data_IF_068600667504
#
_entry.id   IF_068600667504
#
_cell.length_a   1.000
_cell.length_b   1.000
_cell.length_c   1.000
_cell.angle_alpha   90.00
_cell.angle_beta   90.00
_cell.angle_gamma   90.00
#
_symmetry.space_group_name_H-M   'P 1'
#
loop_
_entity.id
_entity.type
_entity.pdbx_description
1 polymer ?
#
# COMPACT_ATOMS: atom_id res chain seq x y z
N UNK A 1 7.52 22.25 -22.86
CA UNK A 1 8.22 20.61 -22.09
C UNK A 1 7.98 20.69 -20.74
N UNK A 2 6.73 19.62 -20.59
CA UNK A 2 6.97 19.67 -19.00
C UNK A 2 7.50 18.44 -18.33
N UNK A 3 8.56 19.25 -17.36
CA UNK A 3 9.62 18.39 -16.49
C UNK A 3 9.25 17.44 -15.48
N UNK A 4 9.11 16.21 -15.37
CA UNK A 4 8.73 15.58 -14.82
C UNK A 4 9.63 15.69 -13.14
N UNK A 5 9.59 15.52 -12.17
CA UNK A 5 10.74 15.59 -10.99
C UNK A 5 10.34 13.95 -10.69
N UNK A 6 11.65 13.89 -10.84
CA UNK A 6 12.36 12.57 -10.49
C UNK A 6 13.41 12.47 -9.68
N UNK A 7 13.32 12.04 -7.95
CA UNK A 7 14.40 11.79 -7.92
C UNK A 7 16.00 11.08 -7.82
N UNK A 8 16.98 11.59 -7.31
CA UNK A 8 18.42 11.00 -7.99
C UNK A 8 17.94 9.58 -7.82
N UNK A 9 17.83 8.92 -7.09
CA UNK A 9 17.28 7.50 -7.25
C UNK A 9 16.80 6.44 -7.94
N UNK A 10 15.06 7.15 -8.20
CA UNK A 10 14.78 6.61 -9.11
C UNK A 10 15.11 6.93 -10.21
N UNK A 11 15.84 7.92 -10.74
CA UNK A 11 16.39 8.53 -11.80
C UNK A 11 17.40 7.05 -12.26
N UNK A 12 18.47 7.15 -11.35
CA UNK A 12 19.36 6.20 -11.76
C UNK A 12 19.05 4.59 -11.44
N UNK A 13 17.60 4.11 -11.23
CA UNK A 13 16.85 2.77 -11.80
C UNK A 13 16.36 3.28 -12.97
N UNK A 14 16.09 3.95 -13.62
CA UNK A 14 15.26 4.44 -14.69
C UNK A 14 16.23 3.90 -15.58
N UNK A 15 17.65 4.92 -15.53
CA UNK A 15 18.86 4.96 -16.66
C UNK A 15 19.44 3.76 -16.77
N UNK A 16 19.32 2.75 -16.28
CA UNK A 16 19.47 1.37 -16.81
C UNK A 16 18.75 0.62 -17.69
N UNK A 17 17.37 1.21 -18.14
CA UNK A 17 16.67 0.77 -19.37
C UNK A 17 16.91 1.43 -21.04
N UNK A 18 16.64 1.15 -21.93
CA UNK A 18 16.52 1.83 -23.20
C UNK A 18 16.06 3.21 -23.14
N UNK A 19 15.32 3.64 -22.02
CA UNK A 19 14.78 5.43 -22.34
C UNK A 19 16.31 6.27 -21.31
N UNK A 20 17.70 5.94 -20.77
CA UNK A 20 18.29 6.39 -20.44
C UNK A 20 18.41 7.99 -21.32
N UNK A 21 18.75 8.53 -22.56
CA UNK A 21 18.62 9.28 -22.80
C UNK A 21 18.03 10.09 -23.25
N UNK A 22 16.47 9.68 -23.06
CA UNK A 22 15.41 10.49 -22.67
C UNK A 22 15.50 11.11 -21.10
N UNK A 23 15.97 10.73 -20.49
CA UNK A 23 16.23 11.18 -19.06
C UNK A 23 17.29 12.45 -18.69
N UNK A 24 16.99 13.67 -19.08
CA UNK A 24 17.66 14.56 -18.77
C UNK A 24 17.57 14.68 -17.57
N UNK A 25 18.89 15.56 -16.70
CA UNK A 25 18.30 15.66 -15.20
C UNK A 25 18.80 17.28 -15.55
N UNK A 26 17.29 18.08 -14.56
CA UNK A 26 16.56 19.35 -14.65
C UNK A 26 18.02 20.27 -14.20
N UNK A 27 17.90 21.56 -14.06
CA UNK A 27 18.56 22.39 -12.96
C UNK A 27 18.41 22.12 -11.36
N UNK A 28 19.50 21.97 -10.39
CA UNK A 28 19.41 22.59 -9.15
C UNK A 28 18.35 23.10 -9.06
N UNK A 29 17.75 22.34 -7.80
CA UNK A 29 16.71 23.41 -7.18
C UNK A 29 16.92 23.69 -5.97
N UNK A 30 16.70 24.96 -5.18
CA UNK A 30 16.78 25.27 -4.29
C UNK A 30 16.55 24.70 -2.83
N UNK A 31 16.92 24.57 -1.57
CA UNK A 31 16.76 23.36 -0.74
C UNK A 31 15.71 23.57 0.36
N UNK A 32 15.10 24.95 -0.13
CA UNK A 32 13.59 25.11 0.51
C UNK A 32 12.52 24.62 -0.66
N UNK A 33 12.87 24.25 -1.92
CA UNK A 33 11.32 23.94 -2.38
C UNK A 33 11.55 22.68 -2.30
N UNK A 34 10.29 22.03 -2.14
CA UNK A 34 9.48 21.34 -1.40
C UNK A 34 9.01 20.62 -2.65
N UNK A 35 9.81 19.92 -3.07
CA UNK A 35 9.71 18.98 -4.66
C UNK A 35 9.14 17.34 -3.93
N UNK A 36 8.12 16.97 -4.55
CA UNK A 36 8.16 15.56 -4.50
C UNK A 36 7.82 14.68 -5.72
N UNK A 37 8.84 13.80 -5.88
CA UNK A 37 9.45 12.73 -6.86
C UNK A 37 8.09 12.04 -6.92
N UNK A 38 7.39 12.05 -9.23
CA UNK A 38 6.65 11.48 -9.80
C UNK A 38 6.00 10.31 -9.24
N UNK A 39 7.53 9.09 -9.36
CA UNK A 39 7.49 8.09 -8.44
C UNK A 39 7.19 7.44 -7.09
N UNK A 40 7.51 8.39 -6.26
CA UNK A 40 6.29 8.57 -4.85
C UNK A 40 4.74 8.04 -5.30
N UNK A 41 4.69 8.44 -6.24
CA UNK A 41 2.94 7.89 -6.15
C UNK A 41 2.61 5.92 -7.16
N UNK A 42 2.08 5.56 -6.62
CA UNK A 42 1.76 3.98 -6.97
C UNK A 42 1.69 3.76 -8.62
N UNK A 43 0.68 5.33 -8.88
CA UNK A 43 0.08 4.85 -10.57
C UNK A 43 1.21 5.49 -11.01
N UNK A 44 2.02 6.12 -11.18
CA UNK A 44 3.23 6.49 -12.05
C UNK A 44 3.73 5.25 -11.89
N UNK A 45 4.56 4.19 -10.86
CA UNK A 45 5.53 3.42 -10.80
C UNK A 45 4.64 2.31 -11.36
N UNK A 46 3.46 2.09 -11.26
CA UNK A 46 2.38 1.36 -12.26
C UNK A 46 3.27 1.30 -13.73
N UNK A 47 2.83 2.91 -14.39
CA UNK A 47 3.01 3.03 -15.27
C UNK A 47 4.52 2.96 -16.18
N UNK A 48 5.64 3.34 -14.83
CA UNK A 48 6.95 2.86 -15.65
C UNK A 48 7.14 1.24 -15.57
N UNK A 49 6.31 0.52 -15.13
CA UNK A 49 6.27 -0.85 -14.73
C UNK A 49 5.63 -1.37 -16.37
N UNK A 50 4.74 -1.09 -17.04
CA UNK A 50 3.82 -1.39 -17.59
C UNK A 50 4.78 -0.50 -18.96
N UNK A 51 5.23 0.13 -19.20
CA UNK A 51 5.99 0.84 -20.49
C UNK A 51 6.85 -0.04 -20.70
N UNK A 52 7.72 -0.72 -19.32
CA UNK A 52 9.05 -1.63 -19.46
C UNK A 52 8.67 -2.89 -20.00
N UNK A 53 7.77 -3.48 -19.32
CA UNK A 53 6.94 -5.12 -19.66
C UNK A 53 6.21 -5.10 -20.92
N UNK A 54 5.61 -4.37 -21.31
CA UNK A 54 5.04 -3.72 -22.83
C UNK A 54 6.13 -3.84 -23.83
N UNK A 55 7.27 -3.61 -23.64
CA UNK A 55 8.28 -2.90 -24.41
C UNK A 55 7.94 -1.74 -25.46
N UNK A 56 6.83 -0.82 -24.65
CA UNK A 56 7.01 0.37 -25.13
C UNK A 56 8.32 1.41 -25.92
N UNK A 57 8.56 1.91 -26.76
CA UNK A 57 9.53 2.61 -27.10
C UNK A 57 9.23 4.18 -27.07
N UNK A 58 7.78 4.70 -26.26
CA UNK A 58 7.87 5.86 -25.47
C UNK A 58 7.58 5.61 -24.28
N UNK A 59 7.35 6.71 -23.62
CA UNK A 59 7.34 7.63 -22.13
C UNK A 59 5.36 8.08 -22.12
N UNK A 60 5.01 7.84 -22.67
CA UNK A 60 3.43 8.36 -23.17
C UNK A 60 2.61 7.76 -21.96
N UNK A 61 2.17 6.57 -21.28
CA UNK A 61 1.96 6.19 -19.97
C UNK A 61 2.28 6.91 -19.15
N UNK A 62 3.31 7.15 -18.85
CA UNK A 62 4.01 7.63 -17.66
C UNK A 62 3.85 9.23 -17.55
N UNK A 63 3.91 9.71 -18.95
CA UNK A 63 3.27 11.46 -18.70
C UNK A 63 1.33 11.29 -19.07
N UNK A 64 0.75 10.53 -19.48
CA UNK A 64 -0.67 10.63 -18.86
C UNK A 64 -0.84 10.90 -18.06
N UNK A 65 -0.33 9.59 -16.85
CA UNK A 65 -0.36 9.45 -15.37
C UNK A 65 -0.19 10.40 -14.50
N UNK A 66 0.71 10.98 -15.33
CA UNK A 66 1.37 12.02 -13.86
C UNK A 66 0.82 13.61 -14.18
N UNK A 67 0.48 13.47 -15.44
CA UNK A 67 -0.06 14.74 -16.48
C UNK A 67 -1.29 14.64 -17.36
N UNK A 68 -2.21 14.14 -15.86
CA UNK A 68 -4.11 14.11 -16.18
C UNK A 68 -4.45 15.32 -17.06
N UNK A 69 -5.61 15.33 -17.67
CA UNK A 69 -6.23 16.37 -18.14
C UNK A 69 -6.55 17.72 -17.49
N UNK A 70 -6.76 18.92 -18.07
CA UNK A 70 -7.09 19.81 -16.96
C UNK A 70 -8.73 19.48 -16.10
N UNK A 71 -8.99 19.63 -15.15
CA UNK A 71 -10.72 19.38 -14.24
C UNK A 71 -10.64 18.19 -13.89
N UNK A 72 -9.49 17.19 -14.31
CA UNK A 72 -9.74 16.15 -13.37
C UNK A 72 -9.06 16.33 -12.48
N UNK A 73 -9.98 15.69 -10.82
CA UNK A 73 -9.90 15.29 -9.36
C UNK A 73 -8.92 14.44 -9.14
N UNK A 74 -8.02 14.84 -8.13
CA UNK A 74 -7.40 13.89 -7.70
C UNK A 74 -8.26 12.82 -7.16
N UNK A 75 -7.62 11.84 -7.09
CA UNK A 75 -7.88 10.40 -5.79
C UNK A 75 -8.40 11.23 -4.11
N UNK A 76 -9.16 11.51 -3.65
CA UNK A 76 -9.90 12.02 -2.42
C UNK A 76 -8.85 10.95 -1.24
N UNK A 77 -8.50 10.03 -1.77
CA UNK A 77 -7.45 8.77 -0.80
C UNK A 77 -8.55 8.57 0.66
N UNK A 78 -9.09 8.55 1.76
CA UNK A 78 -8.92 8.59 2.78
C UNK A 78 -10.35 9.89 3.05
N UNK A 79 -10.17 10.39 2.51
CA UNK A 79 -11.32 11.93 2.45
C UNK A 79 -12.59 11.65 1.99
N UNK A 80 -13.36 11.29 2.98
CA UNK A 80 -14.90 11.34 2.36
C UNK A 80 -15.31 12.14 1.26
N UNK A 81 -15.86 11.97 0.54
CA UNK A 81 -16.21 13.38 -0.66
C UNK A 81 -17.51 12.80 -1.13
N UNK A 82 -18.28 13.30 -1.23
CA UNK A 82 -19.41 13.34 -2.33
C UNK A 82 -19.24 13.49 -3.20
N UNK A 83 -19.76 12.39 -4.40
CA UNK A 83 -19.29 12.08 -5.85
C UNK A 83 -19.43 11.05 -6.36
N UNK A 84 -19.97 10.82 -7.75
CA UNK A 84 -20.06 9.99 -8.66
C UNK A 84 -19.54 8.83 -8.44
N UNK A 85 -19.61 7.70 -7.93
CA UNK A 85 -18.05 6.31 -7.56
C UNK A 85 -18.39 5.14 -9.00
N UNK A 86 -17.25 5.01 -8.84
CA UNK A 86 -17.65 3.43 -9.66
C UNK A 86 -17.52 2.13 -9.35
N UNK A 87 -17.99 1.67 -10.12
CA UNK A 87 -18.39 0.34 -9.08
C UNK A 87 -18.23 -0.74 -9.66
N UNK A 88 -17.65 -1.61 -8.73
CA UNK A 88 -17.63 -3.52 -10.13
C UNK A 88 -18.80 -3.91 -10.14
N UNK A 89 -19.03 -4.80 -11.34
CA UNK A 89 -20.62 -5.52 -11.22
C UNK A 89 -19.76 -6.75 -10.98
N UNK A 90 -20.19 -7.66 -10.27
CA UNK A 90 -20.10 -9.13 -10.30
C UNK A 90 -20.66 -9.91 -11.75
N UNK A 91 -20.18 -10.61 -12.16
CA UNK A 91 -20.14 -10.96 -13.38
C UNK A 91 -21.19 -12.37 -13.05
N UNK A 92 -20.76 -13.26 -11.65
CA UNK A 92 -22.07 -14.10 -11.40
C UNK A 92 -23.39 -13.68 -11.11
N UNK A 93 -23.55 -11.97 -9.82
CA UNK A 93 -24.65 -12.22 -9.72
C UNK A 93 -25.42 -11.34 -10.47
N UNK A 94 -24.87 -10.12 -11.31
CA UNK A 94 -24.99 -9.25 -12.13
C UNK A 94 -24.99 -7.92 -11.39
N UNK A 95 -25.02 -8.15 -10.03
CA UNK A 95 -25.18 -6.86 -8.88
C UNK A 95 -23.84 -6.31 -8.24
N UNK A 96 -23.69 -5.17 -7.98
CA UNK A 96 -22.94 -3.91 -7.68
C UNK A 96 -21.97 -4.33 -6.15
N UNK A 97 -21.14 -4.79 -6.26
CA UNK A 97 -20.07 -5.31 -4.83
C UNK A 97 -20.61 -4.30 -3.88
N UNK A 98 -21.18 -4.19 -2.71
CA UNK A 98 -21.43 -3.22 -2.09
C UNK A 98 -20.51 -3.05 -1.48
N UNK A 99 -20.31 -1.38 -0.56
CA UNK A 99 -19.30 -0.85 -0.27
C UNK A 99 -17.71 -0.67 -0.53
N UNK A 100 -17.77 -0.93 -1.96
CA UNK A 100 -16.75 -1.29 -3.03
C UNK A 100 -16.95 0.05 -3.62
N UNK A 101 -16.42 1.23 -3.90
CA UNK A 101 -16.02 2.25 -4.51
C UNK A 101 -14.82 2.97 -5.17
N UNK A 102 -14.70 3.40 -6.15
CA UNK A 102 -13.46 3.73 -6.81
C UNK A 102 -13.80 5.42 -7.20
N UNK A 103 -12.73 6.38 -7.10
CA UNK A 103 -13.06 7.42 -7.98
C UNK A 103 -12.61 7.36 -9.68
N UNK A 104 -13.07 8.85 -9.74
CA UNK A 104 -12.65 8.93 -11.26
C UNK A 104 -11.28 8.39 -11.81
N UNK A 105 -10.30 8.96 -10.75
CA UNK A 105 -9.14 9.33 -10.89
C UNK A 105 -8.34 7.79 -11.24
N UNK A 106 -8.93 7.59 -10.13
CA UNK A 106 -8.28 5.79 -10.14
C UNK A 106 -8.84 4.80 -11.43
N UNK A 107 -9.88 5.21 -11.59
CA UNK A 107 -10.41 4.15 -12.76
C UNK A 107 -9.94 4.71 -14.07
N UNK A 108 -9.60 6.33 -14.24
CA UNK A 108 -8.75 6.60 -15.24
C UNK A 108 -7.49 5.86 -15.46
N UNK A 109 -6.88 6.09 -14.21
CA UNK A 109 -5.57 5.55 -14.22
C UNK A 109 -5.53 4.10 -14.86
N UNK A 110 -6.75 2.91 -13.98
CA UNK A 110 -6.50 1.83 -14.76
C UNK A 110 -6.68 1.46 -15.88
N UNK A 111 -7.68 2.17 -16.50
CA UNK A 111 -8.47 2.05 -18.24
C UNK A 111 -6.93 2.26 -18.99
N UNK A 112 -5.96 3.45 -18.29
CA UNK A 112 -5.10 3.40 -18.90
C UNK A 112 -3.82 2.96 -19.26
N UNK A 113 -3.77 2.41 -18.05
CA UNK A 113 -2.40 1.06 -17.56
C UNK A 113 -3.30 -0.22 -18.03
N UNK A 114 -4.04 -0.97 -17.86
CA UNK A 114 -4.92 -1.75 -18.50
C UNK A 114 -6.29 -1.98 -19.27
N UNK A 115 -6.21 -1.28 -20.58
CA UNK A 115 -6.91 -1.46 -21.63
C UNK A 115 -8.21 -2.46 -21.43
N UNK A 116 -7.93 -3.61 -21.20
CA UNK A 116 -9.46 -4.90 -20.64
C UNK A 116 -9.99 -4.73 -19.46
N UNK A 117 -10.05 -3.65 -18.88
CA UNK A 117 -10.10 -3.09 -17.55
C UNK A 117 -11.94 -2.16 -18.03
N UNK A 118 -11.79 -1.84 -19.67
CA UNK A 118 -12.26 -0.48 -19.78
C UNK A 118 -14.30 -0.28 -19.33
N UNK A 119 -14.27 -1.99 -19.52
CA UNK A 119 -15.74 -2.24 -18.66
C UNK A 119 -16.04 -2.59 -17.69
N UNK A 120 -14.89 -2.92 -16.90
CA UNK A 120 -14.74 -3.69 -15.63
C UNK A 120 -15.58 -2.91 -14.50
N UNK A 121 -15.25 -1.43 -14.36
CA UNK A 121 -15.90 -0.16 -13.64
C UNK A 121 -16.89 0.23 -14.35
N UNK A 122 -18.29 0.41 -13.32
CA UNK A 122 -19.73 1.26 -14.05
C UNK A 122 -19.68 2.78 -13.25
N UNK A 123 -19.90 3.12 -13.79
CA UNK A 123 -20.10 4.34 -13.01
C UNK A 123 -21.45 4.55 -12.57
N UNK A 124 -21.72 4.88 -10.96
CA UNK A 124 -22.98 4.92 -10.31
C UNK A 124 -23.36 6.33 -10.52
N UNK A 125 -24.81 6.14 -10.60
CA UNK A 125 -25.54 7.44 -10.96
C UNK A 125 -25.84 8.05 -10.06
N UNK A 126 -25.36 7.50 -8.71
CA UNK A 126 -26.23 8.42 -7.81
C UNK A 126 -24.82 9.18 -6.92
N UNK A 127 -24.95 10.30 -6.51
CA UNK A 127 -24.26 10.82 -5.71
C UNK A 127 -23.89 10.20 -4.79
N UNK A 128 -22.67 9.90 -4.15
CA UNK A 128 -22.84 9.11 -2.74
C UNK A 128 -21.25 9.79 -1.83
N UNK A 129 -21.63 9.99 -0.32
CA UNK A 129 -20.50 10.04 0.56
C UNK A 129 -19.77 8.74 0.81
N UNK A 130 -18.69 8.64 0.10
CA UNK A 130 -17.66 7.23 -0.22
C UNK A 130 -16.01 8.21 0.31
N UNK A 131 -15.51 6.95 0.57
CA UNK A 131 -14.27 7.18 0.08
C UNK A 131 -13.73 6.11 -1.28
N UNK A 132 -12.18 6.39 -1.53
CA UNK A 132 -11.43 5.24 -2.61
C UNK A 132 -11.17 3.98 -2.23
N UNK A 133 -11.44 3.04 -2.63
CA UNK A 133 -11.27 1.69 -2.19
C UNK A 133 -9.71 1.28 -2.75
N UNK A 134 -8.91 2.56 -3.64
CA UNK A 134 -8.32 2.40 -4.58
C UNK A 134 -6.93 2.99 -4.00
N UNK A 135 -7.30 3.77 -1.99
CA UNK A 135 -6.08 4.70 -1.85
C UNK A 135 -4.78 3.65 -1.96
N UNK A 136 -3.85 4.95 -2.40
CA UNK A 136 -2.49 4.29 -2.56
C UNK A 136 -1.63 3.99 -1.33
N UNK A 137 -2.49 4.79 -0.46
CA UNK A 137 -1.23 3.99 1.00
C UNK A 137 -2.27 2.74 1.78
N UNK A 138 -3.16 2.18 1.39
CA UNK A 138 -3.12 1.04 1.91
C UNK A 138 -2.49 -0.59 1.53
N UNK A 139 -2.33 -1.18 2.16
CA UNK A 139 -1.79 -2.38 1.80
C UNK A 139 -2.22 -3.06 0.53
N UNK A 140 -3.88 -2.77 0.77
CA UNK A 140 -4.97 -3.44 -0.11
C UNK A 140 -4.69 -3.17 -1.87
N UNK A 141 -4.14 -2.01 -1.40
CA UNK A 141 -4.06 -1.25 -3.13
C UNK A 141 -3.03 -2.15 -4.01
N UNK A 142 -1.96 -2.81 -3.45
CA UNK A 142 -0.95 -3.35 -4.31
C UNK A 142 -1.24 -4.59 -4.52
N UNK A 143 -2.55 -5.36 -3.98
CA UNK A 143 -3.13 -6.41 -3.92
C UNK A 143 -4.11 -6.62 -5.32
N UNK A 144 -5.22 -5.68 -4.78
CA UNK A 144 -6.29 -5.15 -5.61
C UNK A 144 -5.55 -5.04 -7.33
N UNK A 145 -4.48 -3.96 -7.80
CA UNK A 145 -4.15 -3.77 -8.44
C UNK A 145 -3.29 -4.88 -9.18
N UNK A 146 -2.37 -6.08 -8.52
CA UNK A 146 -1.89 -7.03 -8.98
C UNK A 146 -2.85 -8.21 -9.92
N UNK A 147 -4.29 -8.24 -9.17
CA UNK A 147 -4.90 -9.12 -9.57
C UNK A 147 -5.72 -8.75 -10.55
N UNK A 148 -6.05 -7.09 -10.73
CA UNK A 148 -6.82 -6.80 -11.82
C UNK A 148 -5.56 -7.12 -13.25
N UNK A 149 -4.39 -6.74 -12.70
CA UNK A 149 -2.86 -6.95 -14.17
C UNK A 149 -2.91 -8.32 -14.08
N UNK A 150 -3.26 -9.32 -13.57
CA UNK A 150 -3.31 -10.83 -13.49
C UNK A 150 -4.35 -10.93 -14.62
N UNK A 151 -5.62 -10.44 -14.29
CA UNK A 151 -6.66 -10.24 -15.30
C UNK A 151 -6.86 -9.79 -16.30
N UNK A 152 -5.84 -8.86 -16.68
CA UNK A 152 -5.83 -8.10 -17.86
C UNK A 152 -5.12 -8.41 -19.07
N UNK A 153 -3.98 -8.96 -18.90
CA UNK A 153 -2.93 -10.16 -19.32
C UNK A 153 -3.59 -11.20 -19.40
N UNK A 154 -4.31 -11.91 -18.89
CA UNK A 154 -4.63 -13.16 -19.45
C UNK A 154 -5.76 -13.21 -20.16
N UNK A 155 -6.47 -11.99 -20.22
CA UNK A 155 -7.58 -11.32 -21.15
C UNK A 155 -7.20 -11.13 -22.62
N UNK A 156 -5.54 -10.29 -22.29
CA UNK A 156 -5.12 -10.28 -23.82
C UNK A 156 -4.30 -11.67 -23.88
N UNK A 157 -4.30 -11.94 -23.59
CA UNK A 157 -3.59 -13.48 -24.53
C UNK A 157 -4.69 -14.41 -24.72
N UNK A 158 -5.62 -14.49 -24.34
CA UNK A 158 -6.52 -15.47 -24.51
C UNK A 158 -7.35 -14.53 -26.20
N UNK A 159 -7.13 -13.66 -26.02
CA UNK A 159 -8.08 -12.37 -27.27
C UNK A 159 -9.58 -12.64 -26.22
N UNK A 160 -9.46 -12.66 -24.89
CA UNK A 160 -11.12 -12.64 -23.97
C UNK A 160 -11.91 -11.10 -24.33
N UNK A 161 -12.92 -10.92 -24.68
CA UNK A 161 -13.78 -9.26 -24.72
C UNK A 161 -13.23 -9.27 -23.25
N UNK A 162 -13.72 -9.90 -22.35
CA UNK A 162 -13.62 -9.49 -20.79
C UNK A 162 -12.54 -10.03 -19.68
N UNK A 163 -11.71 -9.41 -18.87
CA UNK A 163 -10.73 -10.02 -18.10
C UNK A 163 -11.59 -10.69 -16.58
N UNK A 164 -11.34 -12.16 -16.71
CA UNK A 164 -12.24 -12.89 -15.37
C UNK A 164 -11.51 -12.05 -13.91
N UNK A 165 -12.42 -11.72 -13.45
CA UNK A 165 -12.12 -11.03 -12.26
C UNK A 165 -12.90 -11.80 -10.57
N UNK A 166 -12.99 -13.19 -10.99
CA UNK A 166 -13.20 -14.43 -10.08
C UNK A 166 -12.26 -13.67 -8.97
N UNK A 167 -10.90 -14.04 -8.92
CA UNK A 167 -9.96 -13.58 -7.65
C UNK A 167 -10.10 -12.26 -7.00
N UNK A 168 -10.16 -11.25 -7.99
CA UNK A 168 -10.27 -9.87 -7.63
C UNK A 168 -11.60 -10.22 -6.79
N UNK A 169 -12.87 -10.13 -7.05
CA UNK A 169 -13.59 -9.91 -6.58
C UNK A 169 -13.51 -11.05 -4.96
N UNK A 170 -13.08 -12.26 -5.22
CA UNK A 170 -13.19 -12.67 -4.08
C UNK A 170 -12.22 -12.18 -2.78
N UNK A 171 -11.03 -11.15 -3.22
CA UNK A 171 -10.42 -10.92 -2.51
C UNK A 171 -11.35 -9.43 -1.88
N UNK A 172 -11.69 -8.68 -2.74
CA UNK A 172 -12.23 -7.42 -2.87
C UNK A 172 -13.23 -7.79 -1.71
N UNK A 173 -14.57 -8.71 -2.22
CA UNK A 173 -15.12 -8.91 -1.14
C UNK A 173 -15.05 -9.22 0.29
N UNK A 174 -13.99 -10.08 0.37
CA UNK A 174 -13.23 -10.19 1.74
C UNK A 174 -13.06 -9.00 2.46
N UNK A 175 -12.31 -8.04 1.75
CA UNK A 175 -11.34 -7.11 2.24
C UNK A 175 -12.48 -5.71 2.61
N UNK A 176 -13.77 -5.59 1.82
CA UNK A 176 -14.80 -4.49 1.95
C UNK A 176 -15.55 -4.68 3.42
N UNK A 177 -15.43 -5.46 4.33
CA UNK A 177 -15.73 -5.86 5.35
C UNK A 177 -14.81 -5.58 6.47
N UNK A 178 -12.98 -5.98 6.45
CA UNK A 178 -12.61 -5.48 7.06
C UNK A 178 -11.67 -3.94 7.71
N UNK A 179 -11.87 -3.44 8.83
CA UNK A 179 -11.13 -2.07 8.93
C UNK A 179 -9.29 -2.15 8.00
N UNK A 180 -9.26 -1.10 7.42
CA UNK A 180 -8.03 -1.17 6.67
C UNK A 180 -6.53 -0.74 7.82
N UNK A 181 -5.69 -1.50 7.23
CA UNK A 181 -4.26 -1.48 8.23
C UNK A 181 -4.09 -0.26 8.40
N UNK A 182 -3.47 0.32 9.37
CA UNK A 182 -3.49 1.22 9.88
C UNK A 182 -1.47 1.75 10.08
N UNK A 183 -1.36 0.70 9.01
CA UNK A 183 0.60 0.47 9.61
C UNK A 183 1.19 0.75 10.53
N UNK A 184 2.39 1.24 10.61
CA UNK A 184 3.30 2.33 11.06
C UNK A 184 2.04 2.97 12.45
N UNK A 185 1.05 3.44 12.33
CA UNK A 185 -0.05 4.60 13.20
C UNK A 185 -0.21 3.82 14.56
N UNK A 186 0.15 4.39 15.72
CA UNK A 186 -0.03 3.66 16.86
C UNK A 186 -1.55 3.82 16.88
N UNK A 187 -1.92 3.19 17.67
CA UNK A 187 -3.31 3.30 18.43
C UNK A 187 -3.69 2.19 19.40
N UNK A 188 -4.21 3.03 20.38
CA UNK A 188 -4.46 1.86 21.74
C UNK A 188 -6.00 0.84 20.80
N UNK A 189 -5.97 0.09 20.61
CA UNK A 189 -7.16 -0.93 19.53
C UNK A 189 -6.65 -2.57 19.60
N UNK A 190 -7.89 -3.16 19.71
CA UNK A 190 -7.54 -4.58 19.28
C UNK A 190 -6.77 -4.91 18.66
N UNK A 191 -5.60 -5.86 18.84
CA UNK A 191 -4.74 -6.89 17.58
C UNK A 191 -4.93 -8.03 17.53
N UNK A 192 -4.36 -8.79 16.67
CA UNK A 192 -4.06 -10.28 17.50
C UNK A 192 -2.80 -10.50 17.47
N UNK A 193 -2.55 -11.38 18.25
CA UNK A 193 -0.89 -11.47 18.50
C UNK A 193 -0.75 -13.14 19.58
N UNK A 194 0.66 -13.03 19.25
CA UNK A 194 0.67 -14.45 20.44
C UNK A 194 1.50 -14.24 21.89
N UNK A 195 0.41 -14.64 22.92
CA UNK A 195 0.59 -14.35 23.76
C UNK A 195 2.01 -14.40 24.81
N UNK A 196 2.86 -14.94 24.53
CA UNK A 196 4.18 -15.54 24.98
C UNK A 196 4.77 -14.63 23.60
N UNK A 197 4.46 -13.71 22.31
CA UNK A 197 5.17 -12.58 21.92
C UNK A 197 3.89 -11.46 21.72
N UNK A 198 3.82 -10.52 22.99
CA UNK A 198 2.84 -9.53 22.41
C UNK A 198 3.38 -8.25 21.53
N UNK A 199 4.58 -8.36 21.08
CA UNK A 199 5.17 -7.43 20.46
C UNK A 199 5.07 -7.36 18.74
N UNK A 200 4.73 -8.97 18.47
CA UNK A 200 3.75 -9.10 17.48
C UNK A 200 2.60 -8.92 17.03
N UNK A 201 2.04 -7.86 16.94
CA UNK A 201 0.65 -7.46 17.19
C UNK A 201 0.21 -7.01 14.96
N UNK A 202 -0.91 -7.87 14.87
CA UNK A 202 -1.64 -7.67 13.63
C UNK A 202 -2.86 -7.40 14.14
N UNK A 203 -2.99 -6.28 12.69
CA UNK A 203 -4.29 -5.88 12.84
C UNK A 203 -5.20 -6.82 11.96
N UNK A 204 -6.33 -7.33 12.05
CA UNK A 204 -7.33 -7.75 11.14
C UNK A 204 -7.34 -8.20 9.64
N UNK A 205 -7.13 -7.04 8.86
CA UNK A 205 -6.97 -7.30 7.57
C UNK A 205 -5.61 -7.46 6.90
N UNK A 206 -4.53 -7.41 8.04
CA UNK A 206 -2.68 -8.27 7.90
C UNK A 206 -3.04 -9.43 8.57
N UNK A 207 -4.27 -9.82 9.34
CA UNK A 207 -4.36 -11.55 9.78
C UNK A 207 -4.98 -12.26 8.69
N UNK A 208 -5.77 -11.96 8.17
CA UNK A 208 -6.66 -12.46 6.92
C UNK A 208 -5.46 -12.70 5.85
N UNK A 209 -4.77 -11.87 5.11
CA UNK A 209 -4.14 -12.04 4.72
C UNK A 209 -3.13 -12.84 4.69
N UNK A 210 -2.15 -13.00 5.98
CA UNK A 210 -0.88 -13.17 6.03
C UNK A 210 -1.02 -14.27 7.43
N UNK A 211 -1.56 -14.51 7.92
CA UNK A 211 -1.72 -15.50 9.48
C UNK A 211 -2.31 -16.21 9.37
N UNK A 212 -3.76 -16.24 8.34
CA UNK A 212 -4.93 -16.60 8.83
C UNK A 212 -4.83 -18.18 7.60
N UNK A 213 -4.32 -18.06 6.22
CA UNK A 213 -3.90 -18.73 5.43
C UNK A 213 -3.04 -19.42 6.17
N UNK A 214 -2.02 -19.31 7.00
CA UNK A 214 -0.75 -20.28 7.78
C UNK A 214 -1.77 -21.22 8.75
N UNK A 215 -2.67 -20.29 9.46
CA UNK A 215 -3.49 -21.43 10.18
C UNK A 215 -4.52 -22.09 9.92
N UNK A 216 -5.18 -22.18 8.29
CA UNK A 216 -5.84 -23.26 7.69
C UNK A 216 -4.91 -24.16 7.87
N UNK A 217 -3.56 -23.85 7.18
CA UNK A 217 -2.57 -24.83 7.00
C UNK A 217 -2.43 -25.71 7.96
N UNK A 218 -2.60 -25.37 8.84
CA UNK A 218 -2.14 -26.28 10.45
C UNK A 218 -1.03 -25.82 10.86
N UNK A 219 -0.46 -24.77 10.17
CA UNK A 219 0.84 -24.24 10.74
C UNK A 219 1.34 -24.03 12.45
N UNK A 220 2.02 -24.91 13.30
CA UNK A 220 1.92 -24.62 14.86
C UNK A 220 1.85 -23.30 15.19
N UNK A 221 3.02 -22.72 14.63
CA UNK A 221 3.34 -20.87 14.74
C UNK A 221 2.11 -20.17 14.79
N UNK A 222 1.55 -20.28 13.24
CA UNK A 222 0.44 -19.36 13.09
C UNK A 222 -0.78 -19.26 13.98
N UNK A 223 -0.88 -20.69 14.36
CA UNK A 223 -2.00 -21.01 15.14
C UNK A 223 -2.00 -20.57 16.85
N UNK A 224 -0.93 -20.41 17.12
CA UNK A 224 -0.06 -19.65 18.71
C UNK A 224 -0.74 -18.39 18.24
N UNK A 225 -1.21 -17.41 17.52
CA UNK A 225 -2.24 -16.20 16.89
C UNK A 225 -3.57 -16.53 18.16
N UNK A 226 -4.01 -15.52 18.64
CA UNK A 226 -5.61 -15.60 19.12
C UNK A 226 -5.81 -15.00 17.91
N UNK A 227 -7.64 -16.02 18.40
CA UNK A 227 -8.56 -15.82 17.69
C UNK A 227 -9.37 -14.75 17.48
N UNK A 228 -9.46 -14.38 18.39
CA UNK A 228 -10.24 -12.86 19.01
C UNK A 228 -9.25 -11.87 19.11
N UNK A 229 -9.33 -10.90 18.73
CA UNK A 229 -8.78 -9.27 18.62
C UNK A 229 -9.02 -9.40 20.18
N UNK A 230 -8.04 -8.88 21.00
CA UNK A 230 -8.03 -8.34 22.37
C UNK A 230 -6.57 -7.14 22.17
N UNK A 231 -6.48 -6.20 23.03
CA UNK A 231 -5.63 -4.74 23.91
C UNK A 231 -4.91 -5.82 23.87
N UNK A 232 -3.16 -5.30 23.36
CA UNK A 232 -2.26 -6.26 24.07
C UNK A 232 -2.08 -5.49 25.26
N UNK A 233 -0.97 -5.98 25.99
CA UNK A 233 0.07 -6.04 27.51
C UNK A 233 0.60 -4.68 27.48
N UNK A 234 0.48 -4.03 27.98
CA UNK A 234 1.37 -2.85 28.53
C UNK A 234 1.48 -2.95 29.70
N UNK A 235 2.62 -1.70 30.31
CA UNK A 235 2.88 -1.36 31.33
C UNK A 235 1.64 0.09 31.59
N UNK A 236 1.41 0.14 32.80
CA UNK A 236 1.00 1.31 34.11
C UNK A 236 -0.39 0.84 34.02
N UNK A 237 -1.25 2.41 34.90
CA UNK A 237 -2.68 2.05 34.80
C UNK A 237 -3.39 1.51 34.08
N UNK A 238 -3.73 1.27 32.94
CA UNK A 238 -4.56 0.40 32.17
C UNK A 238 -3.96 -0.79 31.91
N UNK A 239 -3.09 -1.39 32.07
CA UNK A 239 -2.05 -2.68 32.00
C UNK A 239 -2.54 -3.57 30.22
N UNK A 240 -2.71 -2.23 29.47
CA UNK A 240 -2.51 -1.96 27.56
C UNK A 240 -1.72 -0.57 27.69
N UNK A 241 -1.23 -1.28 25.74
CA UNK A 241 -0.66 -0.55 25.49
C UNK A 241 -0.97 -0.11 24.00
N UNK A 242 -0.41 1.12 23.31
CA UNK A 242 -0.29 1.68 21.56
C UNK A 242 0.32 0.68 21.50
N UNK A 243 -0.55 -0.27 19.87
CA UNK A 243 0.42 -0.79 18.71
C UNK A 243 0.08 -0.33 17.52
N UNK A 244 1.17 -0.72 16.75
CA UNK A 244 1.05 -0.58 15.44
C UNK A 244 0.85 -2.10 14.61
N UNK A 245 0.49 -2.27 13.29
CA UNK A 245 0.48 -3.50 13.30
C UNK A 245 2.04 -3.74 13.07
N UNK A 246 2.42 -5.00 12.83
CA UNK A 246 4.08 -5.48 12.32
C UNK A 246 4.14 -6.25 11.05
N UNK A 247 3.14 -6.75 10.55
CA UNK A 247 3.30 -7.26 9.37
C UNK A 247 2.38 -6.23 8.31
N UNK A 248 2.39 -5.28 7.92
CA UNK A 248 2.35 -4.34 6.75
C UNK A 248 3.60 -4.40 6.41
N UNK A 249 4.57 -4.27 6.83
CA UNK A 249 6.17 -4.39 6.25
C UNK A 249 6.30 -5.50 5.43
N UNK A 250 6.59 -6.05 4.29
CA UNK A 250 6.86 -6.59 3.29
C UNK A 250 7.92 -7.46 3.83
N UNK A 251 9.49 -6.91 4.30
CA UNK A 251 10.22 -7.25 4.87
C UNK A 251 9.94 -8.11 6.08
N UNK A 252 8.90 -7.70 6.90
CA UNK A 252 8.30 -8.46 8.18
C UNK A 252 7.27 -9.90 7.59
N UNK A 253 6.52 -9.81 6.43
CA UNK A 253 5.70 -10.59 6.58
C UNK A 253 6.62 -11.86 5.32
N UNK A 254 7.80 -11.46 4.48
CA UNK A 254 8.95 -12.57 4.66
C UNK A 254 9.08 -13.55 5.78
N UNK A 255 9.59 -12.73 6.83
CA UNK A 255 10.49 -12.80 8.24
C UNK A 255 9.63 -14.03 8.73
N UNK A 256 7.98 -13.68 8.67
CA UNK A 256 7.17 -14.47 9.17
C UNK A 256 7.37 -15.13 8.80
N UNK A 257 6.84 -15.67 7.16
CA UNK A 257 6.35 -16.87 6.59
C UNK A 257 7.77 -17.89 6.80
N UNK A 258 9.16 -17.16 6.76
CA UNK A 258 9.94 -17.99 6.86
C UNK A 258 10.04 -18.75 8.49
N UNK A 259 9.87 -18.04 9.31
CA UNK A 259 9.76 -18.83 10.96
C UNK A 259 8.61 -19.58 10.77
N UNK A 260 7.54 -19.41 10.39
CA UNK A 260 6.63 -20.30 10.06
C UNK A 260 6.51 -21.19 9.95
N UNK A 261 7.06 -21.56 8.48
CA UNK A 261 7.20 -22.52 7.34
C UNK A 261 8.41 -23.12 8.11
N UNK A 262 9.51 -22.80 8.94
CA UNK A 262 10.00 -23.74 9.64
C UNK A 262 10.43 -24.14 10.96
N UNK A 263 9.11 -23.57 11.22
CA UNK A 263 8.39 -23.76 12.63
C UNK A 263 9.63 -23.16 13.53
N UNK A 264 10.24 -22.50 13.13
CA UNK A 264 11.19 -21.40 14.23
C UNK A 264 10.91 -20.32 14.96
N UNK A 265 9.85 -20.51 16.32
CA UNK A 265 9.50 -19.58 17.40
C UNK A 265 10.41 -18.81 17.78
N UNK A 266 11.74 -18.88 17.43
CA UNK A 266 12.67 -18.65 18.54
C UNK A 266 13.18 -17.34 17.62
N UNK A 267 13.64 -18.04 16.41
CA UNK A 267 13.74 -16.35 14.90
C UNK A 267 12.69 -15.59 14.89
N UNK A 268 11.53 -16.09 14.79
CA UNK A 268 9.79 -14.93 14.77
C UNK A 268 9.98 -14.12 16.19
N UNK A 269 10.23 -14.27 17.47
CA UNK A 269 10.17 -13.87 18.55
C UNK A 269 11.96 -12.96 18.40
N UNK A 270 13.31 -12.86 18.10
CA UNK A 270 14.57 -12.63 18.07
C UNK A 270 13.60 -11.53 16.75
N UNK A 271 13.32 -11.63 15.37
CA UNK A 271 12.90 -10.75 14.74
C UNK A 271 11.82 -9.51 15.03
N UNK A 272 10.94 -10.20 15.59
CA UNK A 272 10.18 -9.05 16.04
C UNK A 272 9.89 -8.24 17.33
N UNK A 273 11.41 -8.94 18.11
CA UNK A 273 11.55 -8.32 19.12
C UNK A 273 12.31 -6.75 18.46
N UNK A 274 13.38 -7.16 17.82
CA UNK A 274 14.34 -6.56 17.50
C UNK A 274 14.07 -5.36 16.58
N UNK A 275 12.76 -5.55 15.59
CA UNK A 275 11.54 -4.56 15.11
C UNK A 275 10.62 -3.65 16.27
N UNK A 276 10.52 -4.00 16.70
CA UNK A 276 9.22 -3.43 17.77
C UNK A 276 10.48 -2.37 18.71
N UNK A 277 11.87 -3.05 18.84
CA UNK A 277 12.82 -2.04 19.26
C UNK A 277 13.22 -0.69 18.50
N UNK A 278 13.56 -1.68 17.46
CA UNK A 278 13.68 -0.37 16.61
C UNK A 278 12.28 0.95 15.71
N UNK A 279 11.06 0.55 15.78
CA UNK A 279 9.96 1.13 16.00
C UNK A 279 9.65 2.21 17.49
N UNK A 280 9.96 1.76 18.47
CA UNK A 280 10.27 2.67 19.63
C UNK A 280 11.39 3.78 19.35
N UNK A 281 12.25 2.96 19.18
CA UNK A 281 13.54 4.20 18.64
C UNK A 281 13.48 5.11 18.12
N UNK A 282 13.04 4.75 16.48
CA UNK A 282 12.62 5.85 15.65
C UNK A 282 10.91 6.91 16.11
N UNK A 283 10.28 6.21 16.94
CA UNK A 283 9.48 6.90 17.13
C UNK A 283 9.94 7.86 18.79
N UNK A 284 10.68 7.47 18.99
CA UNK A 284 11.46 8.56 20.54
C UNK A 284 12.18 9.70 19.93
N UNK A 285 12.80 9.35 18.96
CA UNK A 285 13.87 10.23 18.12
C UNK A 285 13.38 10.87 17.56
N UNK A 286 11.97 11.05 16.44
CA UNK A 286 11.28 11.21 16.14
C UNK A 286 10.36 12.30 16.96
N UNK A 287 9.97 12.18 17.62
CA UNK A 287 9.37 13.24 18.56
C UNK A 287 9.87 14.28 18.88
N UNK A 288 11.47 13.85 19.52
CA UNK A 288 12.02 14.53 19.99
C UNK A 288 12.94 15.53 18.62
N UNK A 289 12.85 14.95 17.69
CA UNK A 289 13.18 16.16 16.14
C UNK A 289 12.00 17.24 15.82
N UNK A 290 10.25 16.68 16.47
CA UNK A 290 9.22 17.50 16.03
C UNK A 290 8.85 18.17 17.34
N UNK A 291 9.32 18.09 18.59
CA UNK A 291 9.88 19.34 19.42
C UNK A 291 10.84 20.13 19.61
N UNK A 292 12.05 19.78 18.97
CA UNK A 292 12.73 20.81 18.05
C UNK A 292 12.18 21.71 16.95
N UNK A 293 12.62 20.99 16.23
CA UNK A 293 11.32 21.92 14.96
C UNK A 293 10.74 22.66 15.58
N UNK A 294 9.52 22.56 16.70
CA UNK A 294 8.53 23.30 17.45
C UNK A 294 9.51 24.81 17.79
N UNK A 295 10.96 24.18 18.40
CA UNK A 295 11.09 25.15 18.86
C UNK A 295 12.10 26.20 18.10
N UNK A 296 12.28 26.46 17.28
CA UNK A 296 12.93 26.44 15.52
C UNK A 296 14.06 26.06 15.20
N UNK A 297 14.65 24.81 15.59
CA UNK A 297 15.71 24.22 15.06
C UNK A 297 15.39 23.72 13.58
N UNK A 298 16.89 23.88 12.83
CA UNK A 298 16.75 22.69 11.44
C UNK A 298 16.55 21.61 11.71
N UNK A 299 15.75 20.75 11.78
CA UNK A 299 15.42 18.92 11.57
C UNK A 299 15.38 18.24 10.34
N UNK A 300 15.12 19.44 9.62
CA UNK A 300 15.31 18.47 8.30
C UNK A 300 16.31 17.31 7.20
N UNK A 301 17.03 17.65 8.19
CA UNK A 301 18.46 16.15 7.99
C UNK A 301 18.13 15.17 8.64
N UNK A 302 17.74 15.34 10.32
CA UNK A 302 17.77 14.82 11.01
C UNK A 302 16.59 13.62 11.01
N UNK A 303 15.58 14.39 10.88
CA UNK A 303 13.95 13.80 10.20
C UNK A 303 14.11 12.81 9.28
N UNK A 304 15.11 13.55 7.82
CA UNK A 304 15.24 12.12 6.83
C UNK A 304 15.81 11.03 7.31
N UNK A 305 17.53 11.18 7.87
CA UNK A 305 18.23 10.00 8.53
C UNK A 305 17.22 9.31 9.40
N UNK A 306 16.69 9.25 10.34
CA UNK A 306 15.64 8.53 10.70
C UNK A 306 14.88 7.98 10.13
N UNK A 307 14.13 8.75 9.49
CA UNK A 307 13.00 7.72 8.23
C UNK A 307 13.92 6.88 7.47
N UNK A 308 15.52 6.95 7.05
CA UNK A 308 16.04 6.34 6.11
C UNK A 308 16.36 5.11 6.87
N UNK A 309 16.50 4.95 8.05
CA UNK A 309 16.81 4.10 9.33
C UNK A 309 16.03 2.92 9.51
N UNK A 310 15.20 3.65 9.75
CA UNK A 310 13.29 2.91 9.56
C UNK A 310 12.90 2.19 8.64
N UNK A 311 13.29 2.84 7.50
CA UNK A 311 13.37 2.26 6.12
C UNK A 311 13.63 0.58 5.90
N UNK A 312 15.28 0.27 6.61
CA UNK A 312 15.80 -0.64 6.80
C UNK A 312 15.18 -1.59 7.21
N UNK A 313 14.33 -1.52 8.04
CA UNK A 313 13.10 -2.38 8.92
C UNK A 313 12.17 -2.54 8.15
N UNK A 314 11.68 -2.20 7.27
CA UNK A 314 10.04 -1.80 6.50
C UNK A 314 10.17 -3.39 5.11
#
# INVERSE_FOLDING_TARGET
MTHLNICPSCLNQMRKSKFRDLLILGTPRPRSEKVRCALSEPWARLAWMQTINKQLDHLHLLCQITQPPLGTKPCTGRVVSEQHWYRVVDPATGAFLPKFNVCSACVRNLRLLMPPHQDTFKLCTTLQERVCDFVTDSPRFVRYIDLLDIAANRAEQEHSPQPDLNEFMAYARRKVVLRDCRRSRVALNTWHYMPQLPELTVCEDCYDDVVWPMVKANYPIARKFSAMMRLPPGDGLARCREASCQLYSPRMRLKFREAVEENDLAYLNMIALQRYEAEQRYRKHRGQLLEDEERGYDCDAELRRNLEEWKRWE
#
